data_IF_748555224023
#
_entry.id   IF_748555224023
#
_cell.length_a   1.000
_cell.length_b   1.000
_cell.length_c   1.000
_cell.angle_alpha   90.00
_cell.angle_beta   90.00
_cell.angle_gamma   90.00
#
_symmetry.space_group_name_H-M   'P 1'
#
loop_
_entity.id
_entity.type
_entity.pdbx_description
1 polymer ?
#
# COMPACT_ATOMS: atom_id res chain seq x y z
N UNK A 1 -14.43 -21.60 -59.04
CA UNK A 1 -14.09 -19.72 -58.50
C UNK A 1 -13.26 -20.03 -57.78
N UNK A 2 -11.46 -19.59 -58.24
CA UNK A 2 -10.56 -19.61 -57.87
C UNK A 2 -10.52 -18.43 -56.41
N UNK A 3 -9.73 -18.69 -55.91
CA UNK A 3 -9.57 -17.85 -54.37
C UNK A 3 -8.14 -18.36 -54.10
N UNK A 4 -6.72 -18.02 -54.18
CA UNK A 4 -5.51 -18.13 -53.71
C UNK A 4 -5.25 -16.49 -52.78
N UNK A 5 -4.21 -16.95 -52.35
CA UNK A 5 -3.52 -15.91 -51.35
C UNK A 5 -3.82 -16.28 -50.03
N UNK A 6 -2.49 -16.84 -49.27
CA UNK A 6 -1.55 -17.16 -48.98
C UNK A 6 -1.28 -15.64 -47.92
N UNK A 7 -0.92 -15.93 -46.67
CA UNK A 7 -0.46 -14.78 -46.08
C UNK A 7 0.25 -15.67 -44.70
N UNK A 8 1.53 -16.52 -44.53
CA UNK A 8 2.19 -16.44 -43.81
C UNK A 8 2.62 -15.00 -42.85
N UNK A 9 2.62 -14.92 -41.93
CA UNK A 9 3.07 -13.65 -40.91
C UNK A 9 3.35 -14.30 -39.54
N UNK A 10 4.83 -14.60 -39.81
CA UNK A 10 5.36 -15.27 -38.27
C UNK A 10 5.31 -13.94 -37.59
N UNK A 11 4.25 -13.44 -36.75
CA UNK A 11 4.82 -12.22 -35.74
C UNK A 11 5.16 -12.98 -34.45
N UNK A 12 5.94 -13.63 -34.06
CA UNK A 12 6.67 -13.80 -32.70
C UNK A 12 6.83 -12.27 -32.15
N UNK A 13 5.66 -11.39 -31.61
CA UNK A 13 6.06 -10.13 -31.25
C UNK A 13 5.09 -9.52 -29.88
N UNK A 14 5.26 -10.70 -29.17
CA UNK A 14 4.73 -9.68 -28.17
C UNK A 14 5.94 -10.73 -26.66
N UNK A 15 6.90 -9.42 -27.35
CA UNK A 15 7.69 -8.44 -26.21
C UNK A 15 7.55 -9.12 -24.85
N UNK A 16 8.30 -9.41 -24.33
CA UNK A 16 8.75 -9.88 -23.01
C UNK A 16 8.36 -8.65 -22.18
N UNK A 17 7.15 -8.72 -21.74
CA UNK A 17 6.38 -8.36 -20.69
C UNK A 17 7.55 -8.54 -19.53
N UNK A 18 8.15 -7.82 -19.08
CA UNK A 18 9.39 -8.14 -18.19
C UNK A 18 9.02 -8.76 -16.90
N UNK A 19 8.81 -9.94 -16.68
CA UNK A 19 8.17 -10.71 -15.67
C UNK A 19 8.99 -9.52 -14.31
N UNK A 20 8.29 -8.69 -13.90
CA UNK A 20 8.92 -8.44 -12.47
C UNK A 20 9.00 -9.70 -11.77
N UNK A 21 10.01 -10.30 -11.52
CA UNK A 21 10.82 -11.48 -10.98
C UNK A 21 9.94 -10.95 -9.64
N UNK A 22 9.06 -11.92 -8.99
CA UNK A 22 8.84 -11.83 -8.31
C UNK A 22 9.16 -12.80 -7.78
N UNK A 23 9.97 -12.51 -6.37
CA UNK A 23 10.88 -13.29 -5.48
C UNK A 23 9.81 -13.71 -5.16
N UNK A 24 8.60 -14.62 -5.16
CA UNK A 24 8.17 -15.54 -4.89
C UNK A 24 8.64 -16.60 -3.49
N UNK A 25 9.01 -15.68 -2.80
CA UNK A 25 9.48 -16.61 -1.62
C UNK A 25 8.09 -17.89 -0.72
N UNK A 26 8.65 -18.89 -0.23
CA UNK A 26 7.15 -19.14 0.65
C UNK A 26 7.35 -19.24 2.18
N UNK A 27 6.22 -19.34 2.68
CA UNK A 27 6.28 -19.60 4.01
C UNK A 27 6.51 -20.87 4.58
N UNK A 28 7.61 -20.81 5.23
CA UNK A 28 8.31 -22.17 6.41
C UNK A 28 8.36 -22.42 7.76
N UNK A 29 7.85 -23.32 8.40
CA UNK A 29 7.02 -23.69 9.56
C UNK A 29 8.56 -24.99 10.42
N UNK A 30 8.91 -24.26 11.39
CA UNK A 30 8.86 -25.64 12.50
C UNK A 30 9.25 -25.05 13.56
N UNK A 31 9.62 -26.03 14.31
CA UNK A 31 9.23 -26.17 16.24
C UNK A 31 9.36 -24.71 16.65
N UNK A 32 9.86 -24.13 16.24
CA UNK A 32 10.50 -22.58 16.76
C UNK A 32 9.56 -21.43 16.14
N UNK A 33 8.76 -21.96 15.13
CA UNK A 33 8.05 -20.75 14.34
C UNK A 33 8.39 -20.92 12.75
N UNK A 34 7.89 -19.57 12.27
CA UNK A 34 7.57 -19.56 10.70
C UNK A 34 8.36 -18.43 10.08
N UNK A 35 9.37 -18.86 9.32
CA UNK A 35 10.33 -18.21 8.60
C UNK A 35 9.57 -17.87 6.92
N UNK A 36 10.04 -17.00 6.44
CA UNK A 36 10.12 -16.97 5.27
C UNK A 36 11.24 -17.16 3.96
N UNK A 37 11.28 -18.35 3.04
CA UNK A 37 12.53 -18.67 2.38
C UNK A 37 12.35 -17.81 0.89
N UNK A 38 13.39 -17.23 0.09
CA UNK A 38 13.22 -16.97 -1.14
C UNK A 38 13.44 -17.82 -1.61
N UNK A 39 13.57 -17.74 -3.13
CA UNK A 39 13.76 -18.61 -3.96
C UNK A 39 15.41 -18.91 -4.17
N UNK A 40 16.18 -17.47 -4.21
CA UNK A 40 17.49 -17.77 -4.06
C UNK A 40 17.96 -18.82 -2.27
N UNK A 41 17.16 -19.19 -1.86
CA UNK A 41 17.00 -19.84 -0.59
C UNK A 41 17.89 -19.03 0.92
N UNK A 42 17.48 -17.66 0.61
CA UNK A 42 18.20 -16.87 2.08
C UNK A 42 16.66 -16.60 2.46
N UNK A 43 16.88 -16.07 3.50
CA UNK A 43 15.77 -15.29 3.80
C UNK A 43 16.06 -14.12 4.86
N UNK A 44 14.74 -13.05 5.11
CA UNK A 44 14.93 -12.12 5.72
C UNK A 44 15.37 -12.09 7.39
N UNK A 45 16.31 -10.91 8.17
CA UNK A 45 17.00 -11.59 9.61
C UNK A 45 16.88 -9.88 10.05
N UNK A 46 16.43 -9.52 10.97
CA UNK A 46 16.47 -8.41 11.69
C UNK A 46 15.35 -7.22 10.94
N UNK A 47 14.62 -7.48 9.94
CA UNK A 47 13.77 -6.76 9.36
C UNK A 47 12.41 -6.44 9.57
N UNK A 48 11.81 -5.46 8.37
CA UNK A 48 10.39 -5.87 8.07
C UNK A 48 10.20 -5.89 6.73
N UNK A 49 9.43 -6.93 6.49
CA UNK A 49 8.96 -6.51 4.76
C UNK A 49 7.93 -7.00 4.54
N UNK A 50 7.49 -6.70 3.21
CA UNK A 50 6.02 -6.47 2.72
C UNK A 50 6.05 -7.65 1.65
N UNK A 51 5.48 -8.72 2.35
CA UNK A 51 5.51 -9.75 1.46
C UNK A 51 3.80 -10.40 1.00
N UNK A 52 3.61 -10.82 -0.10
CA UNK A 52 2.60 -11.19 -0.42
C UNK A 52 2.60 -12.62 -0.76
N UNK A 53 2.14 -13.00 0.78
CA UNK A 53 2.37 -14.62 0.98
C UNK A 53 1.47 -15.39 0.48
N UNK A 54 0.29 -15.09 0.40
CA UNK A 54 -0.95 -15.97 -0.63
C UNK A 54 -0.72 -15.91 -1.75
N UNK A 55 -0.04 -14.90 -2.29
CA UNK A 55 -0.11 -14.62 -4.22
C UNK A 55 -1.64 -13.84 -4.76
N UNK A 56 -2.52 -13.34 -3.89
CA UNK A 56 -3.44 -12.67 -3.93
C UNK A 56 -3.23 -11.36 -4.75
N UNK A 57 -1.92 -10.46 -4.59
CA UNK A 57 -1.47 -9.43 -4.93
C UNK A 57 -1.78 -8.23 -3.83
N UNK A 58 -2.11 -8.68 -2.38
CA UNK A 58 -1.86 -7.70 -1.53
C UNK A 58 -0.52 -8.90 -0.69
N UNK A 59 0.09 -7.58 -0.37
CA UNK A 59 1.08 -7.40 0.67
C UNK A 59 1.01 -6.79 2.00
N UNK A 60 1.08 -8.14 2.91
CA UNK A 60 1.04 -7.74 4.55
C UNK A 60 2.72 -7.35 4.65
N UNK A 61 3.05 -7.24 5.84
CA UNK A 61 4.21 -6.65 6.33
C UNK A 61 4.66 -7.12 7.70
N UNK A 62 5.73 -8.18 8.07
CA UNK A 62 5.91 -8.99 8.56
C UNK A 62 7.34 -8.62 9.19
N UNK A 63 7.75 -8.43 10.50
CA UNK A 63 8.92 -8.15 11.60
C UNK A 63 9.80 -9.90 11.24
N UNK A 64 10.83 -10.08 11.10
CA UNK A 64 11.60 -10.91 11.53
C UNK A 64 12.79 -10.79 12.17
N UNK A 65 13.44 -11.47 13.69
CA UNK A 65 14.06 -11.80 14.67
C UNK A 65 15.47 -11.72 13.90
N UNK A 66 16.16 -11.91 14.92
CA UNK A 66 17.74 -12.03 14.20
C UNK A 66 18.23 -13.31 14.11
N UNK A 67 17.44 -14.55 14.19
CA UNK A 67 17.50 -15.64 13.28
C UNK A 67 16.46 -15.60 12.32
N UNK A 68 15.47 -15.25 12.02
CA UNK A 68 14.86 -14.92 11.05
C UNK A 68 13.61 -16.05 10.51
N UNK A 69 13.15 -16.05 12.38
CA UNK A 69 12.22 -16.11 12.31
C UNK A 69 10.83 -14.95 12.66
N UNK A 70 9.85 -14.97 12.26
CA UNK A 70 8.36 -14.31 12.14
C UNK A 70 7.91 -13.93 13.83
N UNK A 71 7.70 -12.51 13.92
CA UNK A 71 7.03 -12.05 15.11
C UNK A 71 5.69 -12.36 15.25
N UNK A 72 5.24 -13.38 16.25
CA UNK A 72 3.66 -13.34 15.97
C UNK A 72 2.92 -12.76 17.08
N UNK A 73 1.88 -12.26 17.36
CA UNK A 73 1.03 -12.40 18.64
C UNK A 73 2.12 -10.99 19.56
N UNK A 74 2.30 -10.42 19.24
CA UNK A 74 3.44 -9.46 20.20
C UNK A 74 4.21 -7.83 20.00
N UNK A 75 4.41 -7.41 20.79
CA UNK A 75 4.95 -6.32 20.33
C UNK A 75 6.29 -6.58 19.57
N UNK A 76 7.14 -5.92 18.80
CA UNK A 76 8.28 -5.94 18.42
C UNK A 76 9.58 -5.19 19.17
N UNK A 77 10.80 -5.36 18.93
CA UNK A 77 11.50 -4.50 19.89
C UNK A 77 11.80 -3.11 19.60
N UNK A 78 11.13 -2.76 18.22
CA UNK A 78 11.14 -1.40 18.17
C UNK A 78 9.98 -0.80 18.66
N UNK A 79 8.69 -1.68 18.46
CA UNK A 79 7.51 -0.57 19.59
C UNK A 79 6.25 -1.15 19.07
N UNK A 80 6.41 -1.59 17.52
CA UNK A 80 5.11 -2.29 16.81
C UNK A 80 4.42 -3.46 17.31
N UNK A 81 3.49 -3.35 17.20
CA UNK A 81 2.18 -4.60 17.06
C UNK A 81 2.27 -5.39 15.99
N UNK A 82 2.06 -6.82 16.44
CA UNK A 82 2.03 -7.48 15.26
C UNK A 82 0.64 -8.37 15.63
N UNK A 83 -0.39 -8.98 14.69
CA UNK A 83 -0.91 -9.91 15.19
C UNK A 83 -0.79 -11.29 15.09
N UNK A 84 -1.68 -12.73 15.33
CA UNK A 84 -1.38 -13.33 15.46
C UNK A 84 -0.84 -13.92 14.07
N UNK A 85 -1.05 -13.52 13.29
CA UNK A 85 -0.47 -14.06 12.12
C UNK A 85 1.15 -13.52 11.61
N UNK A 86 0.99 -12.76 12.59
CA UNK A 86 2.64 -12.36 12.41
C UNK A 86 2.33 -10.67 11.55
N UNK A 87 1.33 -10.21 10.70
CA UNK A 87 1.13 -8.81 9.97
C UNK A 87 1.24 -7.81 11.11
N UNK A 88 1.92 -6.85 10.34
CA UNK A 88 2.49 -5.63 11.08
C UNK A 88 0.60 -5.06 11.19
N UNK A 89 0.11 -4.73 12.94
CA UNK A 89 -1.27 -3.58 12.72
C UNK A 89 -0.78 -2.45 13.01
N UNK A 90 -1.61 -1.70 13.27
CA UNK A 90 -2.07 -0.15 13.95
C UNK A 90 -3.57 -0.27 14.35
N UNK A 91 -3.60 0.21 15.16
CA UNK A 91 -5.10 0.66 15.95
C UNK A 91 -5.74 -0.70 15.77
N UNK A 92 -5.23 -2.03 15.68
CA UNK A 92 -5.80 -3.68 15.59
C UNK A 92 -6.46 -3.35 14.00
N UNK A 93 -5.86 -2.65 13.00
CA UNK A 93 -6.27 -3.22 11.88
C UNK A 93 -4.85 -3.50 11.23
N UNK A 94 -4.81 -4.60 10.33
CA UNK A 94 -3.73 -4.74 9.47
C UNK A 94 -3.09 -4.32 8.20
N UNK A 95 -1.79 -3.52 8.22
CA UNK A 95 -1.55 -3.07 7.21
C UNK A 95 -1.13 -3.76 5.92
N UNK A 96 -2.23 -3.11 4.83
CA UNK A 96 -1.64 -3.38 3.64
C UNK A 96 -1.00 -2.80 2.44
N UNK A 97 -0.55 -3.27 1.44
CA UNK A 97 -0.05 -2.49 0.45
C UNK A 97 -0.41 -3.85 -0.98
N UNK A 98 -0.77 -3.03 -1.54
CA UNK A 98 -1.49 -3.59 -3.13
C UNK A 98 -0.01 -3.48 -4.10
N UNK A 99 -0.13 -5.08 -4.98
CA UNK A 99 0.78 -4.95 -6.04
C UNK A 99 1.31 -3.62 -6.26
N UNK A 100 0.40 -2.61 -6.99
CA UNK A 100 0.76 -1.07 -6.92
C UNK A 100 2.03 -0.88 -6.66
N UNK A 101 1.88 -1.10 -5.35
CA UNK A 101 2.75 0.07 -4.38
C UNK A 101 3.91 -0.33 -4.25
N UNK A 102 3.90 -1.70 -4.34
CA UNK A 102 5.54 -2.60 -4.39
C UNK A 102 6.48 -2.25 -5.60
N UNK A 103 5.74 -1.91 -6.64
CA UNK A 103 6.47 -1.83 -7.89
C UNK A 103 7.46 -0.43 -7.93
N UNK A 104 7.07 0.09 -6.86
CA UNK A 104 7.69 1.67 -7.18
C UNK A 104 8.99 1.73 -5.70
N UNK A 105 9.53 0.21 -5.27
CA UNK A 105 10.60 0.40 -4.58
C UNK A 105 12.08 -0.48 -5.41
N UNK A 106 11.70 -0.66 -5.99
CA UNK A 106 12.54 -1.49 -7.38
C UNK A 106 12.79 -0.80 -8.38
N UNK A 107 13.57 0.68 -8.21
CA UNK A 107 13.72 1.70 -9.68
C UNK A 107 14.22 2.46 -9.31
N UNK A 108 15.81 2.04 -9.52
CA UNK A 108 16.73 2.37 -10.22
C UNK A 108 17.22 3.83 -10.71
N UNK A 109 18.88 4.26 -10.28
CA UNK A 109 19.12 5.59 -10.28
C UNK A 109 19.73 5.65 -11.73
N UNK A 110 18.69 6.35 -12.51
CA UNK A 110 19.15 7.02 -13.53
C UNK A 110 18.94 8.49 -13.72
N UNK A 111 20.69 8.86 -13.50
CA UNK A 111 21.06 10.03 -13.09
C UNK A 111 20.72 10.91 -14.65
N UNK A 112 19.81 11.19 -14.91
CA UNK A 112 19.40 12.26 -16.42
C UNK A 112 19.17 13.53 -15.76
N UNK A 113 19.70 14.98 -15.81
CA UNK A 113 19.40 16.31 -15.37
C UNK A 113 18.03 16.99 -15.83
N UNK A 114 17.48 16.86 -14.89
CA UNK A 114 16.55 18.06 -15.10
C UNK A 114 14.90 17.90 -15.04
N UNK A 115 14.30 17.68 -13.94
CA UNK A 115 13.33 17.82 -14.07
C UNK A 115 13.03 18.21 -11.76
N UNK A 116 12.28 19.05 -11.13
CA UNK A 116 12.38 19.07 -9.56
C UNK A 116 10.88 18.93 -9.41
N UNK A 117 10.86 17.36 -9.95
CA UNK A 117 9.58 17.12 -10.18
C UNK A 117 9.15 15.47 -9.11
N UNK A 118 9.01 15.63 -7.85
CA UNK A 118 9.10 14.15 -7.19
C UNK A 118 7.74 13.45 -7.21
N UNK A 119 8.70 12.61 -8.44
CA UNK A 119 7.88 11.50 -9.15
C UNK A 119 6.80 10.79 -7.70
N UNK A 120 5.93 11.24 -7.36
CA UNK A 120 4.37 10.65 -6.72
C UNK A 120 3.69 9.08 -7.65
N UNK A 121 4.88 8.35 -7.72
CA UNK A 121 4.62 7.50 -8.66
C UNK A 121 3.70 6.52 -7.91
N UNK A 122 2.61 6.64 -6.63
CA UNK A 122 1.77 5.55 -6.45
C UNK A 122 0.55 6.71 -7.19
N UNK A 123 0.40 6.00 -8.07
CA UNK A 123 -1.12 6.77 -8.32
C UNK A 123 -2.33 6.41 -7.99
N UNK A 124 -2.84 6.20 -6.51
CA UNK A 124 -4.13 6.12 -5.98
C UNK A 124 -4.91 6.71 -6.52
N UNK A 125 -5.98 6.28 -7.11
CA UNK A 125 -7.02 7.33 -7.28
C UNK A 125 -8.03 7.75 -6.48
N UNK A 126 -8.81 8.54 -6.89
CA UNK A 126 -10.14 8.97 -5.55
C UNK A 126 -10.86 7.62 -5.11
N UNK A 127 -10.95 6.77 -6.55
CA UNK A 127 -11.87 5.65 -6.21
C UNK A 127 -11.41 4.28 -5.14
N UNK A 128 -9.77 4.62 -5.36
CA UNK A 128 -9.54 3.55 -4.44
C UNK A 128 -8.97 3.97 -3.31
N UNK A 129 -9.71 5.45 -2.72
CA UNK A 129 -9.56 5.56 -1.23
C UNK A 129 -11.52 6.02 -0.81
N UNK A 130 -11.89 5.18 -1.59
CA UNK A 130 -13.19 5.38 -1.12
C UNK A 130 -13.47 4.48 0.21
N UNK A 131 -14.22 4.88 1.28
CA UNK A 131 -13.93 4.11 2.42
C UNK A 131 -14.21 4.86 3.41
N UNK A 132 -13.86 3.78 5.12
CA UNK A 132 -13.84 4.37 6.29
C UNK A 132 -12.52 4.65 6.58
N UNK A 133 -11.89 5.84 7.18
CA UNK A 133 -10.69 5.63 7.88
C UNK A 133 -10.52 6.66 9.13
N UNK A 134 -10.39 5.60 10.39
CA UNK A 134 -10.51 6.08 11.60
C UNK A 134 -9.38 6.56 11.70
N UNK A 135 -9.11 7.28 13.21
CA UNK A 135 -7.98 8.49 13.57
C UNK A 135 -6.91 6.68 14.41
N UNK A 136 -5.64 7.32 13.69
CA UNK A 136 -5.06 6.29 14.86
C UNK A 136 -4.52 6.84 16.33
N UNK A 137 -5.10 7.11 16.85
CA UNK A 137 -5.14 7.76 18.31
C UNK A 137 -5.60 6.92 19.72
N UNK A 138 -5.18 6.50 20.70
CA UNK A 138 -6.40 5.93 21.51
C UNK A 138 -7.36 6.88 22.08
N UNK A 139 -6.85 7.77 22.12
CA UNK A 139 -7.89 9.04 22.84
C UNK A 139 -9.06 9.62 21.95
N UNK A 140 -9.23 8.88 20.38
CA UNK A 140 -10.05 9.91 19.94
C UNK A 140 -10.32 9.16 19.05
N UNK A 141 -12.11 9.18 18.49
CA UNK A 141 -12.73 8.09 17.53
C UNK A 141 -13.33 9.10 16.54
N UNK A 142 -12.11 9.58 16.24
CA UNK A 142 -12.86 10.53 15.07
C UNK A 142 -11.96 9.83 13.33
N UNK A 143 -13.06 9.71 13.16
CA UNK A 143 -13.16 8.93 11.59
C UNK A 143 -13.79 9.53 10.29
N UNK A 144 -13.66 9.75 9.52
CA UNK A 144 -13.40 9.66 8.23
C UNK A 144 -14.38 8.81 7.07
N UNK A 145 -15.12 8.96 6.34
CA UNK A 145 -15.97 8.79 5.60
C UNK A 145 -15.75 9.06 3.89
N UNK A 146 -14.88 8.22 2.95
CA UNK A 146 -14.38 9.25 1.97
C UNK A 146 -15.30 8.90 0.93
N UNK A 147 -15.98 9.31 -0.09
CA UNK A 147 -16.60 8.92 -1.54
C UNK A 147 -15.90 9.86 -2.55
N UNK A 148 -16.64 9.20 -3.30
CA UNK A 148 -16.27 9.72 -4.90
C UNK A 148 -16.42 11.19 -5.11
N UNK A 149 -15.67 12.17 -4.97
CA UNK A 149 -16.00 13.90 -5.59
C UNK A 149 -15.89 13.73 -7.14
N UNK A 150 -16.43 15.13 -7.46
CA UNK A 150 -16.57 15.24 -8.89
C UNK A 150 -15.02 15.10 -9.91
N UNK A 151 -15.01 14.83 -10.44
CA UNK A 151 -13.71 14.51 -11.54
C UNK A 151 -12.76 13.93 -10.41
N UNK A 152 -11.57 14.36 -10.58
CA UNK A 152 -10.40 13.91 -9.82
C UNK A 152 -10.46 13.98 -7.55
N UNK A 153 -11.98 14.53 -7.50
CA UNK A 153 -12.20 15.09 -6.20
C UNK A 153 -13.06 13.89 -5.13
N UNK A 154 -12.06 14.18 -3.63
CA UNK A 154 -12.75 13.56 -2.85
C UNK A 154 -13.83 13.71 -1.94
N UNK A 155 -14.97 13.40 -1.68
CA UNK A 155 -15.75 13.76 -0.81
C UNK A 155 -15.65 13.37 0.67
N UNK A 156 -15.90 13.90 1.52
CA UNK A 156 -15.47 13.61 2.98
C UNK A 156 -16.91 13.18 3.87
N UNK A 157 -17.23 12.70 4.72
CA UNK A 157 -17.63 13.27 5.87
C UNK A 157 -16.89 12.76 6.82
N UNK A 158 -17.28 13.85 8.07
CA UNK A 158 -15.78 13.74 9.11
C UNK A 158 -16.61 13.38 10.45
N UNK A 159 -16.37 12.39 10.83
CA UNK A 159 -17.17 12.30 12.58
C UNK A 159 -15.82 12.62 13.56
N UNK A 160 -16.34 14.34 14.17
CA UNK A 160 -15.19 13.85 15.65
C UNK A 160 -15.87 12.84 16.64
N UNK A 161 -15.10 13.02 18.24
CA UNK A 161 -15.57 12.43 18.82
C UNK A 161 -16.49 12.77 19.60
N UNK A 162 -16.86 14.09 19.62
CA UNK A 162 -18.10 15.10 20.00
C UNK A 162 -19.34 14.37 19.19
N UNK A 163 -19.32 13.58 18.07
CA UNK A 163 -20.36 13.17 17.64
C UNK A 163 -20.90 14.60 16.41
N UNK A 164 -20.28 15.49 16.49
CA UNK A 164 -20.33 16.53 15.17
C UNK A 164 -19.68 16.19 13.78
N UNK A 165 -20.71 16.00 12.92
CA UNK A 165 -20.46 15.88 11.50
C UNK A 165 -19.90 16.65 10.90
N UNK A 166 -18.92 16.85 9.58
CA UNK A 166 -18.34 18.02 9.14
C UNK A 166 -18.30 17.24 7.61
N UNK A 167 -18.36 18.07 6.67
CA UNK A 167 -18.52 17.56 5.04
C UNK A 167 -17.50 18.41 4.81
N UNK A 168 -16.16 17.82 3.96
CA UNK A 168 -14.98 18.22 2.79
C UNK A 168 -15.52 18.12 1.99
N UNK A 169 -14.92 18.34 0.55
CA UNK A 169 -14.25 18.89 -0.56
C UNK A 169 -13.09 18.45 -1.05
N UNK A 170 -12.37 17.46 -1.58
CA UNK A 170 -10.95 17.61 -1.29
C UNK A 170 -10.57 17.78 -2.96
N UNK A 171 -9.79 18.86 -3.10
CA UNK A 171 -9.40 19.09 -4.91
C UNK A 171 -8.24 17.96 -4.73
N UNK A 172 -7.77 17.40 -5.79
CA UNK A 172 -6.71 16.90 -6.16
C UNK A 172 -5.59 18.08 -6.17
N UNK A 173 -4.33 17.92 -5.91
CA UNK A 173 -3.69 18.98 -5.89
C UNK A 173 -2.21 18.02 -6.63
N UNK A 174 -1.49 17.14 -6.53
CA UNK A 174 -0.34 16.50 -6.80
C UNK A 174 -1.17 14.63 -6.96
N UNK A 175 -0.49 13.28 -7.35
CA UNK A 175 -1.10 12.03 -7.16
C UNK A 175 -1.59 11.59 -5.85
N UNK A 176 -0.58 12.42 -4.56
CA UNK A 176 -0.82 11.50 -3.00
C UNK A 176 -1.74 12.98 -2.60
N UNK A 177 -1.65 13.90 -3.01
CA UNK A 177 -1.90 15.11 -1.91
C UNK A 177 -3.05 15.89 -2.61
N UNK A 178 -4.01 16.11 -1.50
CA UNK A 178 -5.47 16.66 -1.58
C UNK A 178 -5.81 18.14 -0.67
N UNK A 179 -6.24 18.70 -1.27
CA UNK A 179 -6.77 20.02 -0.37
C UNK A 179 -8.15 20.49 -0.22
N UNK A 180 -8.68 20.73 1.28
CA UNK A 180 -10.17 21.20 1.03
C UNK A 180 -10.19 22.26 0.31
N UNK A 181 -11.75 22.79 0.03
CA UNK A 181 -11.92 23.93 -0.35
C UNK A 181 -11.54 25.55 0.07
N UNK A 182 -11.89 24.85 1.34
CA UNK A 182 -11.34 25.96 2.33
C UNK A 182 -10.00 26.34 2.64
N UNK A 183 -8.73 25.71 1.93
CA UNK A 183 -7.71 25.31 2.25
C UNK A 183 -7.03 25.13 3.30
N UNK A 184 -7.88 24.89 4.53
CA UNK A 184 -7.40 24.11 5.74
C UNK A 184 -7.21 22.86 6.22
N UNK A 185 -7.50 21.83 5.38
CA UNK A 185 -6.97 20.79 5.57
C UNK A 185 -6.13 20.44 4.40
N UNK A 186 -5.15 19.64 4.74
CA UNK A 186 -4.36 18.51 3.85
C UNK A 186 -4.72 17.49 4.08
N UNK A 187 -4.70 16.61 2.94
CA UNK A 187 -4.95 15.20 2.89
C UNK A 187 -3.77 14.35 2.35
N UNK A 188 -2.43 14.03 2.67
CA UNK A 188 -1.86 12.97 1.74
C UNK A 188 -2.16 11.43 2.10
N UNK A 189 -2.50 10.52 1.03
CA UNK A 189 -2.42 9.17 0.64
C UNK A 189 -0.82 9.31 0.95
N UNK A 190 -0.57 7.95 2.30
CA UNK A 190 0.18 7.41 2.22
C UNK A 190 0.25 6.27 1.44
N UNK A 191 -0.16 5.25 1.76
CA UNK A 191 -0.40 4.16 0.90
C UNK A 191 -2.51 3.95 0.86
N UNK A 192 -2.69 2.24 0.39
CA UNK A 192 -3.85 2.17 0.58
C UNK A 192 -4.55 2.16 1.66
N UNK A 193 -4.56 1.64 2.69
CA UNK A 193 -4.84 1.68 4.31
C UNK A 193 -4.82 3.18 5.08
N UNK A 194 -3.65 3.79 4.91
CA UNK A 194 -2.90 5.13 5.51
C UNK A 194 -3.39 6.23 4.88
N UNK A 195 -3.99 7.21 5.52
CA UNK A 195 -3.76 8.64 4.86
C UNK A 195 -3.02 9.41 5.88
N UNK A 196 -2.99 10.70 6.11
CA UNK A 196 -2.59 11.88 6.67
C UNK A 196 -3.43 12.84 6.62
N UNK A 197 -4.37 13.55 7.36
CA UNK A 197 -5.29 14.30 7.60
C UNK A 197 -4.60 15.87 8.62
N UNK A 198 -3.85 16.73 8.37
CA UNK A 198 -3.11 18.05 9.21
C UNK A 198 -2.53 17.11 9.87
N UNK A 199 -1.93 16.31 9.92
CA UNK A 199 -0.52 15.83 10.43
C UNK A 199 -1.10 14.53 11.51
N UNK A 200 -2.17 14.40 11.51
CA UNK A 200 -2.83 12.88 12.21
C UNK A 200 -2.89 11.84 10.98
N UNK A 201 -2.37 10.45 11.52
CA UNK A 201 -2.73 9.17 10.66
C UNK A 201 -4.26 8.49 11.47
N UNK A 202 -4.41 8.57 9.59
CA UNK A 202 -5.89 7.51 10.13
C UNK A 202 -6.00 6.08 9.29
N UNK A 203 -6.38 5.54 9.34
CA UNK A 203 -6.01 3.89 9.40
C UNK A 203 -7.36 3.28 8.65
N UNK A 204 -7.38 3.07 7.81
CA UNK A 204 -8.84 2.14 6.94
C UNK A 204 -9.07 1.17 8.30
N UNK A 205 -10.84 1.35 8.26
CA UNK A 205 -11.57 -0.21 8.84
C UNK A 205 -11.41 -1.64 7.81
#
# INVERSE_FOLDING_TARGET
MKKKIMTLALTAAMAASMGMTAFAGQWVQNTTGWWWQEDNGSYPVSQWKWLDGNNDGIYECYAFDSNGYMYADTTTPDGYTVNKEGAWTIGNSVQLKFAKDMQNESGSNDNTAADNSTSDNTVYTNEDMVGTFRINDENREDYFEFMLGAGDSIAAFYYDTDGDTHIYNFSKVSNTKYRDSSNSRNLTIVDYDTIIVNDRTYIRD
#
